data_IF_723627137552
#
_entry.id   IF_723627137552
#
_cell.length_a   1.000
_cell.length_b   1.000
_cell.length_c   1.000
_cell.angle_alpha   90.00
_cell.angle_beta   90.00
_cell.angle_gamma   90.00
#
_symmetry.space_group_name_H-M   'P 1'
#
loop_
_entity.id
_entity.type
_entity.pdbx_description
1 polymer ?
#
# COMPACT_ATOMS: atom_id res chain seq x y z
N UNK A 1 22.03 14.97 -8.67
CA UNK A 1 22.05 15.31 -10.14
C UNK A 1 20.73 15.37 -10.67
N UNK A 2 19.99 16.04 -11.76
CA UNK A 2 18.88 16.40 -11.96
C UNK A 2 18.77 14.79 -12.53
N UNK A 3 19.40 13.84 -13.47
CA UNK A 3 19.25 12.84 -13.21
C UNK A 3 19.00 11.66 -12.36
N UNK A 4 19.41 12.10 -11.45
CA UNK A 4 19.67 11.35 -10.16
C UNK A 4 17.84 11.74 -9.61
N UNK A 5 17.43 13.32 -9.90
CA UNK A 5 16.03 13.09 -9.51
C UNK A 5 14.86 12.79 -10.33
N UNK A 6 15.15 12.60 -11.29
CA UNK A 6 14.58 12.22 -12.51
C UNK A 6 14.23 10.76 -12.35
N UNK A 7 15.28 9.88 -11.81
CA UNK A 7 15.21 8.45 -11.94
C UNK A 7 14.33 7.89 -10.74
N UNK A 8 14.83 8.93 -9.78
CA UNK A 8 13.80 8.57 -7.83
C UNK A 8 12.24 8.98 -8.35
N UNK A 9 12.44 9.58 -9.35
CA UNK A 9 10.46 10.23 -9.57
C UNK A 9 10.16 8.73 -9.95
N UNK A 10 10.65 8.35 -11.22
CA UNK A 10 10.38 7.07 -11.61
C UNK A 10 10.60 6.07 -10.68
N UNK A 11 11.45 5.85 -9.84
CA UNK A 11 11.15 4.42 -8.98
C UNK A 11 10.21 4.56 -8.04
N UNK A 12 10.06 6.29 -7.59
CA UNK A 12 8.69 6.36 -6.26
C UNK A 12 7.41 5.90 -7.05
N UNK A 13 7.04 6.86 -8.29
CA UNK A 13 5.47 6.44 -8.88
C UNK A 13 5.21 4.92 -9.23
N UNK A 14 6.29 4.27 -9.85
CA UNK A 14 5.98 2.94 -10.51
C UNK A 14 6.18 1.99 -9.23
N UNK A 15 6.75 2.70 -7.71
CA UNK A 15 7.19 1.36 -6.95
C UNK A 15 7.82 0.70 -7.15
N UNK A 16 9.09 0.94 -7.43
CA UNK A 16 10.30 0.38 -7.91
C UNK A 16 9.95 -0.81 -9.18
N UNK A 17 9.75 -0.32 -10.78
CA UNK A 17 8.98 -0.79 -11.52
C UNK A 17 7.91 -1.58 -11.07
N UNK A 18 7.40 -1.42 -10.04
CA UNK A 18 6.47 -2.47 -9.95
C UNK A 18 4.94 -2.39 -10.41
N UNK A 19 4.35 -0.92 -10.69
CA UNK A 19 3.58 -0.92 -10.99
C UNK A 19 3.17 0.54 -12.18
N UNK A 20 2.23 0.77 -12.98
CA UNK A 20 2.50 1.64 -13.88
C UNK A 20 3.69 1.85 -14.50
N UNK A 21 4.72 0.53 -15.08
CA UNK A 21 5.71 0.39 -15.94
C UNK A 21 5.03 -0.26 -17.12
N UNK A 22 5.68 0.59 -18.28
CA UNK A 22 5.78 0.74 -19.61
C UNK A 22 6.94 0.23 -20.20
N UNK A 23 7.30 0.16 -21.94
CA UNK A 23 8.58 0.11 -22.62
C UNK A 23 8.97 1.23 -22.11
N UNK A 24 8.00 2.77 -22.31
CA UNK A 24 8.54 3.71 -21.74
C UNK A 24 9.53 4.11 -21.01
N UNK A 25 8.79 3.67 -19.74
CA UNK A 25 9.21 4.07 -18.64
C UNK A 25 10.56 3.06 -18.21
N UNK A 26 10.59 2.26 -19.21
CA UNK A 26 12.57 1.57 -18.89
C UNK A 26 13.34 2.16 -20.03
N UNK A 27 12.97 2.88 -20.94
CA UNK A 27 13.89 3.86 -21.85
C UNK A 27 14.13 4.89 -21.42
N UNK A 28 12.93 4.98 -20.29
CA UNK A 28 13.54 6.61 -20.02
C UNK A 28 14.50 6.17 -18.64
N UNK A 29 13.89 5.45 -17.96
CA UNK A 29 15.26 4.93 -17.24
C UNK A 29 16.56 4.87 -17.10
N UNK A 30 16.25 4.26 -18.49
CA UNK A 30 17.91 4.04 -19.42
C UNK A 30 19.40 4.91 -19.76
N UNK A 31 17.48 5.75 -20.55
CA UNK A 31 18.47 7.54 -20.72
C UNK A 31 18.72 7.96 -19.51
N UNK A 32 18.09 7.97 -18.35
CA UNK A 32 18.33 8.61 -17.44
C UNK A 32 19.70 7.98 -16.92
N UNK A 33 20.04 6.59 -16.74
CA UNK A 33 21.19 5.98 -16.67
C UNK A 33 22.30 6.30 -17.66
N UNK A 34 22.25 6.75 -19.11
CA UNK A 34 22.99 7.33 -19.56
C UNK A 34 23.83 8.52 -19.37
N UNK A 35 22.78 9.16 -19.01
CA UNK A 35 23.14 10.63 -18.49
C UNK A 35 23.79 10.80 -17.59
N UNK A 36 23.96 10.08 -16.63
CA UNK A 36 24.83 9.93 -15.39
C UNK A 36 23.87 10.14 -14.12
N UNK A 37 22.76 9.10 -13.98
CA UNK A 37 22.39 8.93 -13.02
C UNK A 37 22.73 7.56 -12.43
N UNK A 38 22.88 7.98 -11.20
CA UNK A 38 23.76 7.11 -10.14
C UNK A 38 22.22 5.83 -9.16
N UNK A 39 22.00 4.58 -9.45
CA UNK A 39 21.40 3.64 -9.37
C UNK A 39 21.65 3.21 -7.50
N UNK A 40 23.13 3.71 -7.47
CA UNK A 40 23.27 3.23 -5.86
C UNK A 40 22.92 4.47 -4.93
N UNK A 41 23.20 5.48 -5.47
CA UNK A 41 23.42 6.84 -4.81
C UNK A 41 21.27 6.97 -4.55
N UNK A 42 20.97 6.85 -5.75
CA UNK A 42 19.33 6.57 -5.54
C UNK A 42 18.40 6.13 -4.61
N UNK A 43 19.52 5.14 -4.67
CA UNK A 43 18.80 3.37 -3.53
C UNK A 43 19.18 3.64 -2.13
N UNK A 44 20.08 4.64 -1.88
CA UNK A 44 20.48 4.91 -0.48
C UNK A 44 19.39 5.84 0.17
N UNK A 45 18.29 6.63 -0.85
CA UNK A 45 17.80 7.94 -0.79
C UNK A 45 16.71 7.27 0.24
N UNK A 46 16.21 6.04 -0.80
CA UNK A 46 14.86 4.94 -0.23
C UNK A 46 15.32 4.10 0.99
N UNK A 47 16.56 4.08 1.78
CA UNK A 47 16.70 3.08 2.70
C UNK A 47 15.65 3.73 4.12
N UNK A 48 15.23 2.71 4.95
CA UNK A 48 14.25 2.98 5.98
C UNK A 48 14.95 2.86 6.94
N UNK A 49 15.15 3.74 8.10
CA UNK A 49 15.64 3.77 8.97
C UNK A 49 15.26 2.60 9.96
N UNK A 50 15.86 2.08 10.94
CA UNK A 50 15.91 0.91 11.91
C UNK A 50 13.81 0.51 12.65
N UNK A 51 13.81 1.65 12.93
CA UNK A 51 12.64 2.19 13.36
C UNK A 51 11.34 1.92 12.75
N UNK A 52 11.08 2.44 11.66
CA UNK A 52 10.71 2.51 10.44
C UNK A 52 10.35 1.01 9.89
N UNK A 53 11.72 0.28 9.57
CA UNK A 53 11.84 -1.21 9.25
C UNK A 53 10.99 -2.35 10.14
N UNK A 54 11.23 -1.70 11.21
CA UNK A 54 10.27 -3.00 12.82
C UNK A 54 9.66 -2.83 12.34
N UNK A 55 8.09 -1.35 12.74
CA UNK A 55 7.49 -0.99 12.59
C UNK A 55 6.31 -2.16 11.03
N UNK A 56 7.24 -1.70 9.92
CA UNK A 56 6.74 -2.57 8.90
C UNK A 56 6.71 -4.25 8.90
N UNK A 57 7.84 -4.64 9.50
CA UNK A 57 8.40 -6.06 9.95
C UNK A 57 6.62 -6.50 11.24
N UNK A 58 6.80 -5.66 11.77
CA UNK A 58 5.78 -5.79 13.28
C UNK A 58 4.09 -6.02 12.10
N UNK A 59 3.74 -5.06 11.13
CA UNK A 59 2.71 -5.14 10.96
C UNK A 59 2.65 -6.39 9.45
N UNK A 60 3.66 -6.49 9.21
CA UNK A 60 3.39 -7.91 8.35
C UNK A 60 3.37 -9.53 9.32
N UNK A 61 4.00 -8.88 10.45
CA UNK A 61 3.88 -10.23 11.54
C UNK A 61 2.53 -10.47 12.04
N UNK A 62 1.81 -9.21 12.48
CA UNK A 62 0.32 -9.23 12.71
C UNK A 62 -0.33 -9.25 11.71
N UNK A 63 0.05 -9.27 10.88
CA UNK A 63 -1.07 -10.32 9.61
C UNK A 63 -2.29 -11.15 9.40
N UNK A 64 -3.98 -10.91 9.84
CA UNK A 64 -4.71 -11.50 9.62
C UNK A 64 -5.39 -11.71 8.08
N UNK A 65 -4.94 -13.10 7.68
CA UNK A 65 -6.37 -13.43 6.50
C UNK A 65 -7.53 -13.21 6.52
N UNK A 66 -8.03 -12.69 5.91
CA UNK A 66 -9.65 -12.47 5.94
C UNK A 66 -10.34 -13.34 4.59
N UNK A 67 -11.00 -14.40 4.71
CA UNK A 67 -11.10 -15.07 3.28
C UNK A 67 -9.65 -15.59 2.29
N UNK A 68 -8.69 -16.22 2.70
CA UNK A 68 -7.88 -16.54 2.23
C UNK A 68 -7.38 -15.62 1.50
N UNK A 69 -7.65 -14.38 1.04
CA UNK A 69 -6.93 -13.90 0.07
C UNK A 69 -6.49 -11.90 0.16
N UNK A 70 -7.35 -11.78 1.53
CA UNK A 70 -7.40 -10.49 2.04
C UNK A 70 -6.39 -10.21 3.18
N UNK A 71 -5.59 -9.78 3.13
CA UNK A 71 -4.47 -9.27 4.67
C UNK A 71 -5.22 -8.29 4.80
N UNK A 72 -5.37 -8.26 6.15
CA UNK A 72 -5.18 -7.20 7.03
C UNK A 72 -4.66 -7.19 8.56
N UNK A 73 -4.03 -5.94 8.46
CA UNK A 73 -3.26 -5.62 9.61
C UNK A 73 -3.01 -4.15 9.93
N UNK A 74 -2.51 -4.30 11.06
CA UNK A 74 -2.08 -2.47 12.29
C UNK A 74 -0.99 -2.61 11.93
N UNK A 75 -0.59 -1.61 11.35
CA UNK A 75 0.54 -0.46 11.81
C UNK A 75 1.25 0.05 12.96
N UNK A 76 1.81 -0.27 14.07
CA UNK A 76 2.53 0.79 15.34
C UNK A 76 2.30 2.50 14.68
N UNK A 77 1.64 3.09 15.67
CA UNK A 77 2.21 4.78 15.54
C UNK A 77 3.04 5.15 16.75
N UNK A 78 3.65 4.24 17.69
CA UNK A 78 4.82 4.90 18.54
C UNK A 78 5.98 5.35 17.58
N UNK A 79 6.45 5.19 15.88
CA UNK A 79 7.49 5.79 15.68
C UNK A 79 8.14 6.83 15.48
N UNK A 80 8.85 6.80 14.80
CA UNK A 80 9.67 7.92 14.25
C UNK A 80 9.30 9.03 13.54
N UNK A 81 8.92 8.29 12.43
CA UNK A 81 8.46 8.57 10.95
C UNK A 81 6.88 8.64 10.83
N UNK A 82 6.81 9.32 9.75
CA UNK A 82 5.21 9.33 8.80
C UNK A 82 4.20 7.45 9.55
N UNK A 83 3.52 7.60 10.50
CA UNK A 83 2.52 6.41 10.46
C UNK A 83 1.74 5.55 9.73
N UNK A 84 1.45 6.71 8.45
CA UNK A 84 0.64 6.26 7.54
C UNK A 84 1.16 6.44 6.15
N UNK A 85 2.48 6.67 6.14
CA UNK A 85 3.72 6.16 4.93
C UNK A 85 4.12 4.81 5.03
N UNK A 86 4.43 4.42 6.69
CA UNK A 86 4.83 3.34 7.26
C UNK A 86 3.68 2.18 6.61
N UNK A 87 2.75 2.35 6.99
CA UNK A 87 1.50 1.65 6.80
C UNK A 87 1.43 1.35 5.23
N UNK A 88 1.36 2.29 4.42
CA UNK A 88 1.33 2.15 2.99
C UNK A 88 2.21 1.33 2.37
N UNK A 89 4.11 1.25 2.69
CA UNK A 89 4.61 0.57 2.96
C UNK A 89 4.56 -1.14 3.07
N UNK A 90 4.15 -0.83 4.21
CA UNK A 90 3.58 -2.56 4.87
C UNK A 90 2.90 -3.23 3.60
N UNK A 91 1.44 -2.45 3.63
CA UNK A 91 0.23 -2.69 2.25
C UNK A 91 1.10 -3.24 1.18
N UNK A 92 2.29 -2.53 0.60
CA UNK A 92 2.81 -3.20 -0.47
C UNK A 92 3.82 -4.22 -0.59
N UNK A 93 4.14 -4.59 0.51
CA UNK A 93 5.34 -5.78 1.54
C UNK A 93 4.21 -6.36 1.21
N UNK A 94 2.61 -6.31 1.72
CA UNK A 94 2.24 -7.95 1.77
C UNK A 94 1.65 -8.16 0.16
N UNK A 95 1.28 -7.57 -0.52
CA UNK A 95 1.34 -7.74 -1.58
C UNK A 95 2.64 -8.92 -2.46
N UNK A 96 3.65 -8.58 -1.50
CA UNK A 96 4.85 -9.89 -2.49
C UNK A 96 4.10 -11.11 -1.90
N UNK A 97 3.33 -11.69 -0.67
CA UNK A 97 3.28 -12.91 -0.63
C UNK A 97 2.10 -13.65 -1.00
N UNK A 98 2.25 -14.96 -1.66
CA UNK A 98 1.45 -15.79 -2.14
C UNK A 98 0.37 -16.17 -1.53
N UNK A 99 -0.91 -15.91 -2.59
CA UNK A 99 -2.08 -16.17 -2.04
C UNK A 99 -2.56 -14.73 -1.62
N UNK A 100 -2.16 -13.92 -1.59
CA UNK A 100 -2.75 -12.24 -0.92
C UNK A 100 -2.92 -11.55 -2.36
N UNK A 101 -4.04 -11.47 -2.59
CA UNK A 101 -4.59 -10.02 -3.61
C UNK A 101 -5.40 -8.59 -2.91
N UNK A 102 -5.03 -8.75 -2.05
CA UNK A 102 -5.67 -6.94 -0.86
C UNK A 102 -4.81 -6.95 -0.18
N UNK A 103 -4.57 -6.31 0.36
CA UNK A 103 -4.07 -5.63 1.70
C UNK A 103 -4.76 -4.24 2.16
N UNK A 104 -4.55 -4.28 3.52
CA UNK A 104 -5.13 -3.52 4.28
C UNK A 104 -4.51 -2.91 5.51
N UNK A 105 -3.68 -2.08 5.17
CA UNK A 105 -2.98 -1.45 6.60
C UNK A 105 -3.17 -0.59 7.64
N UNK A 106 -3.87 -0.82 8.62
CA UNK A 106 -4.68 0.23 9.50
C UNK A 106 -3.69 1.16 10.15
N UNK A 107 -3.38 2.32 10.50
CA UNK A 107 -2.73 2.60 11.62
C UNK A 107 -3.70 3.86 12.34
N UNK A 108 -3.36 4.43 13.73
CA UNK A 108 -3.70 5.17 14.32
C UNK A 108 -2.73 6.63 14.27
N UNK A 109 -3.46 7.66 13.82
CA UNK A 109 -2.82 9.05 13.80
C UNK A 109 -3.41 10.48 13.52
N UNK A 110 -3.24 11.62 14.28
CA UNK A 110 -3.54 12.19 15.00
C UNK A 110 -5.30 12.50 14.75
N UNK A 111 -5.57 10.99 16.19
CA UNK A 111 -6.86 10.65 16.41
C UNK A 111 -7.87 10.07 15.08
N UNK A 112 -7.16 9.82 14.40
CA UNK A 112 -7.86 9.09 13.22
C UNK A 112 -7.57 8.07 12.79
N UNK A 113 -8.29 6.90 12.12
CA UNK A 113 -7.62 6.01 11.92
C UNK A 113 -7.57 5.81 10.44
N UNK A 114 -6.28 5.73 9.86
CA UNK A 114 -5.72 5.19 8.29
C UNK A 114 -5.48 4.24 7.59
N UNK A 115 -6.20 4.09 6.52
CA UNK A 115 -6.31 2.66 6.13
C UNK A 115 -5.62 2.56 4.76
N UNK A 116 -4.43 1.89 4.63
CA UNK A 116 -3.74 2.16 3.13
C UNK A 116 -4.36 0.40 2.62
N UNK A 117 -4.34 0.85 1.37
CA UNK A 117 -4.94 -0.55 0.81
C UNK A 117 -4.11 -0.59 -0.69
N UNK A 118 -4.05 -1.61 -0.91
CA UNK A 118 -3.27 -1.91 -2.24
C UNK A 118 -3.88 -3.63 -2.61
N UNK A 119 -3.81 -3.52 -3.54
CA UNK A 119 -4.37 -4.46 -4.37
C UNK A 119 -3.26 -4.99 -5.76
N UNK A 120 -3.56 -6.01 -6.63
CA UNK A 120 -3.14 -6.75 -7.75
C UNK A 120 -4.24 -7.39 -8.61
N UNK A 121 -4.20 -7.44 -9.39
CA UNK A 121 -5.15 -8.25 -10.40
C UNK A 121 -6.49 -7.70 -10.37
N UNK A 122 -7.37 -7.95 -10.39
CA UNK A 122 -8.83 -7.78 -9.97
C UNK A 122 -9.41 -7.15 -9.14
N UNK A 123 -9.04 -7.09 -8.12
CA UNK A 123 -9.57 -6.53 -7.06
C UNK A 123 -9.73 -4.99 -6.99
N UNK A 124 -10.24 -4.61 -6.63
CA UNK A 124 -10.26 -3.14 -7.09
C UNK A 124 -10.86 -2.39 -5.35
N UNK A 125 -9.73 -2.11 -5.34
CA UNK A 125 -9.64 -1.54 -3.77
C UNK A 125 -10.11 0.15 -3.77
N UNK A 126 -10.08 0.87 -4.44
CA UNK A 126 -11.12 1.99 -4.94
C UNK A 126 -12.88 2.00 -4.29
N UNK A 127 -13.02 0.96 -5.05
CA UNK A 127 -14.57 0.73 -4.50
C UNK A 127 -14.50 0.49 -2.77
N UNK A 128 -14.34 -0.18 -2.61
CA UNK A 128 -13.73 -1.05 -1.45
C UNK A 128 -13.24 0.47 -0.47
N UNK A 129 -12.56 1.39 -0.76
CA UNK A 129 -12.21 2.61 0.65
C UNK A 129 -13.58 3.42 0.48
N UNK A 130 -13.95 3.53 -1.01
CA UNK A 130 -15.37 4.80 -1.43
C UNK A 130 -16.19 4.19 -0.10
N UNK A 131 -16.63 2.99 -0.27
CA UNK A 131 -17.55 2.59 0.78
C UNK A 131 -17.51 3.02 2.26
N UNK A 132 -16.47 3.14 2.86
CA UNK A 132 -15.85 3.80 3.64
C UNK A 132 -15.55 5.10 4.02
N UNK A 133 -15.72 6.10 2.60
CA UNK A 133 -15.59 7.06 2.36
C UNK A 133 -14.34 7.83 2.27
N UNK A 134 -13.49 6.93 1.79
CA UNK A 134 -12.16 7.59 1.02
C UNK A 134 -12.71 7.21 -0.32
N UNK A 135 -10.58 6.76 -0.83
CA UNK A 135 -10.84 7.10 -2.51
C UNK A 135 -9.81 6.76 -3.03
N UNK A 136 -9.30 6.58 -4.36
CA UNK A 136 -7.98 6.44 -4.59
C UNK A 136 -7.90 6.14 -5.94
N UNK A 137 -6.99 5.07 -6.40
CA UNK A 137 -7.36 4.50 -7.95
C UNK A 137 -7.72 3.01 -7.52
N UNK A 138 -8.14 1.71 -8.59
CA UNK A 138 -7.98 0.64 -8.18
C UNK A 138 -7.05 -0.17 -7.92
N UNK A 139 -6.01 -0.26 -8.16
CA UNK A 139 -4.95 -0.76 -6.89
C UNK A 139 -3.91 -0.12 -5.83
N UNK A 140 -4.44 1.32 -5.91
CA UNK A 140 -3.66 2.10 -4.77
C UNK A 140 -4.97 2.91 -3.81
N UNK A 141 -5.54 2.98 -2.78
CA UNK A 141 -6.64 3.96 -2.55
C UNK A 141 -6.21 3.57 -0.75
N UNK A 142 -7.13 4.75 -0.31
CA UNK A 142 -7.10 4.54 1.32
C UNK A 142 -8.06 5.52 1.70
N UNK A 143 -8.56 5.51 3.19
CA UNK A 143 -9.27 5.65 3.91
C UNK A 143 -8.95 6.46 5.23
N UNK A 144 -9.86 7.67 5.51
CA UNK A 144 -9.59 8.23 6.89
C UNK A 144 -11.01 7.82 7.55
N UNK A 145 -11.23 7.21 8.65
CA UNK A 145 -12.17 7.32 10.06
C UNK A 145 -11.96 7.88 11.14
N UNK A 146 -13.17 8.81 11.23
CA UNK A 146 -12.87 9.54 12.83
C UNK A 146 -14.00 8.88 13.74
N UNK A 147 -13.74 9.19 14.58
CA UNK A 147 -14.71 8.71 16.16
C UNK A 147 -14.57 7.49 16.04
N UNK A 148 -13.70 6.52 15.33
CA UNK A 148 -14.02 5.43 15.46
C UNK A 148 -12.52 4.70 16.02
N UNK A 149 -12.74 3.00 16.65
CA UNK A 149 -11.47 2.41 16.93
C UNK A 149 -11.08 1.88 16.09
N UNK A 150 -9.59 1.20 16.21
CA UNK A 150 -8.99 0.65 15.36
C UNK A 150 -10.11 -0.75 15.17
N UNK A 151 -10.69 -1.14 16.54
CA UNK A 151 -11.34 -2.55 16.28
C UNK A 151 -12.77 -2.58 15.38
N UNK A 152 -13.53 -1.12 15.76
CA UNK A 152 -14.22 -0.77 14.86
C UNK A 152 -14.00 -0.39 13.63
N UNK A 153 -13.31 0.00 12.97
CA UNK A 153 -12.61 0.39 11.60
C UNK A 153 -12.24 -1.01 10.84
N UNK A 154 -11.57 -2.18 11.54
CA UNK A 154 -11.43 -3.42 11.33
C UNK A 154 -12.62 -4.11 10.93
N UNK A 155 -14.01 -4.11 11.96
CA UNK A 155 -15.35 -4.51 11.67
C UNK A 155 -15.96 -3.84 10.14
N UNK A 156 -15.73 -2.50 10.11
CA UNK A 156 -16.24 -1.94 8.88
C UNK A 156 -15.67 -2.31 7.78
N UNK A 157 -14.15 -2.86 7.78
CA UNK A 157 -14.19 -3.05 6.81
C UNK A 157 -14.17 -4.55 6.58
N UNK A 158 -14.44 -5.20 7.16
CA UNK A 158 -14.65 -6.85 6.92
C UNK A 158 -16.11 -6.71 6.47
N UNK A 159 -16.98 -6.02 7.33
CA UNK A 159 -18.18 -5.98 6.40
C UNK A 159 -18.34 -5.63 5.06
N UNK A 160 -17.37 -4.19 4.67
CA UNK A 160 -17.32 -4.16 3.22
C UNK A 160 -16.89 -5.21 2.19
N UNK A 161 -16.31 -6.25 2.87
CA UNK A 161 -15.20 -7.51 2.13
C UNK A 161 -16.25 -8.00 1.77
N UNK A 162 -17.14 -8.56 2.31
CA UNK A 162 -18.21 -9.57 2.79
C UNK A 162 -19.29 -9.24 1.73
N UNK A 163 -19.57 -8.07 2.03
CA UNK A 163 -20.96 -7.33 0.86
C UNK A 163 -20.32 -7.31 -0.37
N UNK A 164 -19.05 -7.34 -0.78
CA UNK A 164 -18.11 -7.41 -2.34
C UNK A 164 -18.24 -8.50 -2.87
N UNK A 165 -18.47 -9.82 -1.67
CA UNK A 165 -18.36 -11.09 -1.96
C UNK A 165 -19.86 -11.76 -2.62
N UNK A 166 -20.63 -11.11 -1.94
CA UNK A 166 -22.08 -11.80 -1.99
C UNK A 166 -22.41 -10.96 -3.59
N UNK A 167 -21.97 -9.97 -3.72
CA UNK A 167 -22.73 -9.39 -5.16
C UNK A 167 -21.32 -10.26 -6.21
N UNK A 168 -19.75 -10.83 -5.92
CA UNK A 168 -19.48 -11.13 -7.10
C UNK A 168 -20.08 -12.60 -7.41
N UNK A 169 -20.94 -13.09 -6.67
CA UNK A 169 -20.69 -14.63 -6.57
C UNK A 169 -22.72 -14.52 -7.38
N UNK A 170 -23.45 -13.39 -7.12
CA UNK A 170 -24.89 -13.41 -7.63
C UNK A 170 -24.20 -13.59 -9.25
N UNK A 171 -23.20 -12.37 -9.70
CA UNK A 171 -23.16 -11.88 -11.30
C UNK A 171 -22.29 -13.43 -12.21
N UNK A 172 -21.96 -14.51 -11.33
CA UNK A 172 -21.24 -15.92 -11.79
C UNK A 172 -22.24 -16.90 -11.57
N UNK A 173 -23.65 -16.81 -11.31
CA UNK A 173 -24.61 -17.40 -11.74
C UNK A 173 -25.65 -17.29 -12.51
#
# INVERSE_FOLDING_TARGET
TDADAMYSGIVVDTNNFMNNTGVRTFEAAAFLRRNGADITKVRKLFRDDMEDYKAKAEAVREVEMFHERYAISVCPSDMTGNPTVIAAQAANELLGIRGIRASFVMTEYENQIYISARSIDEVNVQTIMEKLGGGGHMNVAGAQLRNVTLGEARSMLKDVLMAQEEKGDEVKG
#
